data_IF_250544436042
#
_entry.id   IF_250544436042
#
_cell.length_a   1.000
_cell.length_b   1.000
_cell.length_c   1.000
_cell.angle_alpha   90.00
_cell.angle_beta   90.00
_cell.angle_gamma   90.00
#
_symmetry.space_group_name_H-M   'P 1'
#
loop_
_entity.id
_entity.type
_entity.pdbx_description
1 polymer ?
#
# COMPACT_ATOMS: atom_id res chain seq x y z
N UNK A 1 37.63 -12.48 16.88
CA UNK A 1 36.33 -13.24 16.27
C UNK A 1 35.26 -13.41 17.18
N UNK A 2 34.15 -13.07 16.43
CA UNK A 2 32.70 -13.55 17.45
C UNK A 2 32.19 -14.91 17.84
N UNK A 3 32.35 -15.28 19.25
CA UNK A 3 31.67 -16.22 19.53
C UNK A 3 31.19 -17.31 19.02
N UNK A 4 29.98 -16.53 18.25
CA UNK A 4 29.14 -16.91 17.36
C UNK A 4 30.10 -17.78 15.65
N UNK A 5 30.60 -16.83 15.20
CA UNK A 5 31.56 -17.60 14.28
C UNK A 5 32.11 -18.59 14.56
N UNK A 6 33.02 -18.40 15.46
CA UNK A 6 34.19 -19.69 15.96
C UNK A 6 33.10 -21.20 16.07
N UNK A 7 31.66 -20.74 16.44
CA UNK A 7 31.12 -22.01 16.50
C UNK A 7 30.24 -22.68 15.49
N UNK A 8 30.10 -21.97 14.18
CA UNK A 8 30.10 -22.26 12.86
C UNK A 8 30.87 -22.76 12.51
N UNK A 9 32.61 -22.25 12.48
CA UNK A 9 33.46 -22.87 11.99
C UNK A 9 33.60 -24.41 12.94
N UNK A 10 34.16 -24.30 14.15
CA UNK A 10 33.86 -25.27 14.69
C UNK A 10 32.79 -26.42 14.39
N UNK A 11 31.39 -26.40 13.91
CA UNK A 11 30.78 -27.17 13.61
C UNK A 11 30.93 -27.63 12.29
N UNK A 12 30.69 -26.70 11.41
CA UNK A 12 31.66 -27.33 9.64
C UNK A 12 33.03 -28.20 9.64
N UNK A 13 33.81 -27.79 10.74
CA UNK A 13 34.94 -28.38 10.75
C UNK A 13 34.78 -29.99 11.31
N UNK A 14 33.72 -29.90 12.40
CA UNK A 14 33.54 -31.46 12.58
C UNK A 14 32.87 -32.15 11.70
N UNK A 15 32.34 -32.04 10.59
CA UNK A 15 31.64 -32.68 9.48
C UNK A 15 32.44 -32.53 8.39
N UNK A 16 31.77 -32.83 7.10
CA UNK A 16 32.01 -32.42 5.55
C UNK A 16 31.37 -30.95 5.49
N UNK A 17 32.47 -30.05 5.90
CA UNK A 17 32.45 -28.52 5.51
C UNK A 17 32.10 -28.70 3.54
N UNK A 18 32.59 -29.51 3.15
CA UNK A 18 32.09 -29.27 1.53
C UNK A 18 30.81 -29.87 0.64
N UNK A 19 30.14 -30.52 1.58
CA UNK A 19 29.08 -30.97 1.30
C UNK A 19 27.76 -29.90 1.55
N UNK A 20 27.21 -29.20 0.48
CA UNK A 20 26.39 -28.62 0.95
C UNK A 20 25.29 -28.43 1.53
N UNK A 21 24.30 -29.25 1.74
CA UNK A 21 23.51 -29.82 1.89
C UNK A 21 24.02 -30.33 3.82
N UNK A 22 24.90 -30.27 4.15
CA UNK A 22 25.88 -30.68 5.40
C UNK A 22 25.67 -29.02 5.63
N UNK A 23 26.10 -28.35 4.99
CA UNK A 23 26.63 -26.86 5.12
C UNK A 23 25.03 -26.10 5.66
N UNK A 24 24.44 -26.28 5.15
CA UNK A 24 22.66 -26.09 5.31
C UNK A 24 22.11 -26.29 6.29
N UNK A 25 22.35 -27.83 6.91
CA UNK A 25 21.94 -28.23 8.19
C UNK A 25 22.54 -27.74 9.41
N UNK A 26 23.89 -27.48 9.40
CA UNK A 26 24.29 -26.45 10.28
C UNK A 26 24.29 -24.82 9.88
N UNK A 27 23.77 -24.16 9.74
CA UNK A 27 23.33 -23.10 9.56
C UNK A 27 21.69 -23.08 10.20
N UNK A 28 21.32 -23.90 9.54
CA UNK A 28 19.74 -24.06 9.70
C UNK A 28 19.62 -24.13 11.25
N UNK A 29 20.58 -25.04 11.81
CA UNK A 29 20.85 -25.08 13.61
C UNK A 29 21.84 -24.40 14.27
N UNK A 30 22.10 -22.95 13.61
CA UNK A 30 22.91 -21.77 14.07
C UNK A 30 21.45 -20.58 14.44
N UNK A 31 20.83 -20.61 13.32
CA UNK A 31 19.65 -19.77 13.14
C UNK A 31 18.73 -20.20 14.31
N UNK A 32 18.62 -21.30 14.47
CA UNK A 32 17.53 -21.75 15.51
C UNK A 32 18.18 -21.56 17.00
N UNK A 33 19.58 -21.42 17.17
CA UNK A 33 20.00 -21.31 18.46
C UNK A 33 19.96 -19.91 18.84
N UNK A 34 20.00 -19.02 17.89
CA UNK A 34 20.17 -17.62 17.74
C UNK A 34 18.76 -17.09 18.29
N UNK A 35 17.53 -17.62 17.25
CA UNK A 35 16.32 -17.54 18.43
C UNK A 35 15.71 -17.71 18.99
N UNK A 36 16.13 -18.90 19.79
CA UNK A 36 16.02 -19.45 21.27
C UNK A 36 16.64 -18.50 22.28
N UNK A 37 17.75 -17.90 22.21
CA UNK A 37 18.85 -17.35 22.33
C UNK A 37 18.30 -15.91 22.72
N UNK A 38 17.98 -15.89 21.95
CA UNK A 38 16.94 -14.22 21.57
C UNK A 38 15.63 -13.93 22.41
N UNK A 39 14.92 -14.84 22.14
CA UNK A 39 13.57 -15.47 22.89
C UNK A 39 13.80 -15.66 23.98
N UNK A 40 14.84 -16.21 24.58
CA UNK A 40 15.31 -16.25 26.17
C UNK A 40 15.55 -15.31 26.82
N UNK A 41 15.89 -14.17 26.56
CA UNK A 41 16.27 -12.75 26.76
C UNK A 41 15.40 -11.50 26.54
N UNK A 42 14.74 -11.47 27.48
CA UNK A 42 13.82 -10.52 27.16
C UNK A 42 13.98 -9.09 27.34
N UNK A 43 15.08 -8.67 27.81
CA UNK A 43 15.82 -7.81 28.05
C UNK A 43 16.40 -7.03 26.71
N UNK A 44 16.35 -7.85 25.75
CA UNK A 44 16.88 -7.40 24.19
C UNK A 44 15.77 -6.09 23.80
N UNK A 45 16.19 -5.13 23.13
CA UNK A 45 15.41 -4.40 22.33
C UNK A 45 14.97 -4.99 21.16
N UNK A 46 14.00 -5.02 20.29
CA UNK A 46 13.80 -5.25 19.10
C UNK A 46 14.83 -5.64 18.27
N UNK A 47 15.20 -3.89 18.14
CA UNK A 47 16.41 -3.13 17.11
C UNK A 47 17.75 -4.09 17.15
N UNK A 48 18.04 -4.16 18.61
CA UNK A 48 19.35 -5.36 18.88
C UNK A 48 18.83 -6.74 18.30
N UNK A 49 18.15 -7.24 18.05
CA UNK A 49 17.18 -8.47 18.11
C UNK A 49 17.42 -8.40 16.73
N UNK A 50 17.32 -7.58 15.41
CA UNK A 50 16.89 -7.53 14.16
C UNK A 50 18.49 -7.65 14.04
N UNK A 51 19.68 -6.27 14.63
CA UNK A 51 20.95 -6.62 14.29
C UNK A 51 22.05 -7.39 14.34
N UNK A 52 21.39 -8.50 15.61
CA UNK A 52 21.86 -9.66 15.44
C UNK A 52 21.47 -10.61 14.82
N UNK A 53 20.38 -10.88 14.19
CA UNK A 53 20.06 -11.49 12.97
C UNK A 53 20.48 -11.26 11.81
N UNK A 54 20.62 -9.83 11.52
CA UNK A 54 22.04 -9.37 10.06
C UNK A 54 22.92 -9.34 10.35
N UNK A 55 23.55 -9.16 11.60
CA UNK A 55 24.98 -9.65 11.52
C UNK A 55 25.49 -11.61 11.51
N UNK A 56 24.52 -12.25 11.85
CA UNK A 56 24.31 -13.61 11.25
C UNK A 56 24.84 -14.01 10.12
N UNK A 57 23.80 -13.64 9.26
CA UNK A 57 23.25 -13.73 7.99
C UNK A 57 24.86 -13.45 7.16
N UNK A 58 25.38 -12.49 7.06
CA UNK A 58 26.50 -11.63 6.82
C UNK A 58 27.66 -12.23 7.25
N UNK A 59 27.59 -12.83 8.21
CA UNK A 59 29.03 -14.05 8.64
C UNK A 59 28.54 -15.26 8.60
N UNK A 60 27.58 -15.45 8.14
CA UNK A 60 27.29 -17.08 6.93
C UNK A 60 27.46 -16.61 5.48
N UNK A 61 26.94 -15.56 4.90
CA UNK A 61 27.59 -15.50 3.32
C UNK A 61 29.05 -14.85 3.52
N UNK A 62 29.97 -14.42 4.48
CA UNK A 62 31.26 -14.20 4.36
C UNK A 62 31.72 -15.91 4.32
N UNK A 63 31.31 -16.95 5.09
CA UNK A 63 31.93 -18.52 5.22
C UNK A 63 31.73 -18.96 4.15
N UNK A 64 30.17 -18.74 3.41
CA UNK A 64 29.62 -19.98 2.17
C UNK A 64 30.72 -18.90 0.71
N UNK A 65 31.41 -17.28 1.22
CA UNK A 65 32.04 -17.32 -0.26
C UNK A 65 33.69 -17.89 0.36
N UNK A 66 33.64 -18.30 1.24
CA UNK A 66 34.84 -18.77 1.12
C UNK A 66 35.24 -20.68 0.88
N UNK A 67 33.86 -21.03 0.70
CA UNK A 67 33.50 -22.86 -0.27
C UNK A 67 33.08 -22.40 -1.81
N UNK A 68 32.28 -21.02 -1.54
CA UNK A 68 32.44 -21.68 -3.14
C UNK A 68 33.65 -21.26 -4.38
N UNK A 69 33.79 -21.66 -5.47
CA UNK A 69 35.15 -21.72 -6.41
C UNK A 69 34.84 -20.41 -7.18
N UNK A 70 36.38 -19.69 -6.78
CA UNK A 70 36.06 -18.29 -7.72
C UNK A 70 35.53 -18.41 -8.92
N UNK A 71 34.74 -17.21 -9.61
CA UNK A 71 34.14 -17.82 -10.44
C UNK A 71 35.36 -17.50 -11.79
N UNK A 72 35.32 -18.95 -12.69
CA UNK A 72 36.58 -18.24 -13.54
C UNK A 72 36.08 -17.22 -14.09
N UNK A 73 37.26 -16.52 -13.90
CA UNK A 73 37.41 -15.26 -14.80
C UNK A 73 36.71 -15.17 -16.08
N UNK A 74 35.52 -15.15 -16.55
CA UNK A 74 35.27 -14.40 -17.94
C UNK A 74 35.66 -13.63 -18.40
N UNK A 75 36.60 -13.68 -19.47
CA UNK A 75 37.38 -13.02 -19.57
C UNK A 75 36.56 -11.05 -19.64
N UNK A 76 38.09 -10.04 -19.69
CA UNK A 76 37.89 -9.06 -19.55
C UNK A 76 36.40 -8.49 -20.97
N UNK A 77 35.97 -7.39 -20.43
CA UNK A 77 34.92 -6.76 -21.06
C UNK A 77 35.91 -5.91 -21.17
N UNK A 78 36.69 -5.31 -22.23
CA UNK A 78 37.24 -3.66 -22.85
C UNK A 78 35.82 -2.80 -22.78
N UNK A 79 36.25 -1.72 -21.93
CA UNK A 79 35.08 -0.64 -22.27
C UNK A 79 34.04 -0.38 -21.55
N UNK A 80 34.71 0.10 -20.15
CA UNK A 80 33.63 0.79 -19.24
C UNK A 80 34.05 2.49 -19.48
N UNK A 81 33.09 3.23 -20.60
CA UNK A 81 33.08 4.36 -20.61
C UNK A 81 32.55 5.06 -19.00
N UNK A 82 33.72 5.68 -18.45
CA UNK A 82 32.47 6.23 -17.42
C UNK A 82 31.99 7.98 -17.53
N UNK A 83 31.15 8.82 -17.54
CA UNK A 83 30.53 9.61 -18.17
C UNK A 83 31.41 10.76 -17.02
N UNK A 84 32.75 11.38 -17.48
CA UNK A 84 33.19 12.45 -16.84
C UNK A 84 32.24 13.79 -16.79
N UNK A 85 31.92 14.31 -15.43
CA UNK A 85 31.36 15.73 -15.46
C UNK A 85 32.11 16.67 -15.96
N UNK A 86 32.02 17.42 -16.92
CA UNK A 86 32.73 18.29 -17.26
C UNK A 86 32.13 20.20 -16.91
N UNK A 87 33.23 20.38 -15.55
CA UNK A 87 32.85 21.90 -15.62
C UNK A 87 33.53 23.17 -16.01
N UNK A 88 32.28 23.90 -17.07
CA UNK A 88 33.13 25.11 -17.70
C UNK A 88 33.86 25.65 -16.78
N UNK A 89 35.36 25.88 -17.19
CA UNK A 89 36.39 27.03 -16.54
C UNK A 89 36.35 28.34 -17.51
N UNK A 90 36.72 29.30 -16.94
CA UNK A 90 36.80 30.83 -18.04
C UNK A 90 37.82 30.47 -18.48
N UNK A 91 37.78 31.25 -20.17
CA UNK A 91 39.05 31.88 -21.02
C UNK A 91 37.84 33.35 -21.83
N UNK A 92 37.81 34.73 -21.90
CA UNK A 92 38.82 35.89 -21.89
C UNK A 92 39.54 36.06 -22.83
N UNK A 93 38.92 37.47 -23.16
CA UNK A 93 39.68 38.85 -24.09
C UNK A 93 38.38 39.53 -24.14
N UNK A 94 38.18 40.59 -24.31
CA UNK A 94 39.45 42.01 -23.96
C UNK A 94 38.87 43.20 -24.56
N UNK A 95 39.01 43.92 -23.10
CA UNK A 95 38.65 45.73 -22.99
C UNK A 95 37.71 46.45 -23.81
N UNK A 96 36.87 47.36 -23.04
CA UNK A 96 37.33 48.55 -22.78
C UNK A 96 36.23 49.61 -22.21
N UNK A 97 37.45 49.93 -20.78
CA UNK A 97 37.38 51.37 -20.33
C UNK A 97 35.75 52.29 -20.07
N UNK A 98 35.30 52.40 -18.68
CA UNK A 98 34.96 53.47 -18.43
C UNK A 98 34.12 53.59 -17.08
N UNK A 99 34.76 54.03 -16.08
CA UNK A 99 34.67 54.29 -14.66
C UNK A 99 33.14 55.47 -15.14
N UNK A 100 32.30 54.98 -13.45
CA UNK A 100 32.07 56.01 -12.61
C UNK A 100 31.02 55.20 -11.84
N UNK A 101 30.75 55.71 -10.93
CA UNK A 101 30.06 55.22 -9.60
C UNK A 101 29.22 56.53 -9.28
N UNK A 102 28.14 56.76 -8.54
CA UNK A 102 27.53 57.74 -8.23
C UNK A 102 27.09 57.56 -6.61
N UNK A 103 27.11 58.03 -5.70
CA UNK A 103 27.07 58.13 -3.80
C UNK A 103 25.77 58.33 -3.86
N UNK A 104 24.85 58.24 -3.05
CA UNK A 104 23.75 58.41 -2.18
C UNK A 104 24.15 59.84 -1.20
N UNK A 105 23.08 60.31 -0.89
CA UNK A 105 23.29 60.91 0.09
C UNK A 105 21.99 61.08 0.94
N UNK A 106 21.82 61.09 2.53
CA UNK A 106 21.48 60.79 3.64
C UNK A 106 21.06 62.12 4.10
N UNK A 107 20.01 62.58 4.45
CA UNK A 107 19.37 63.93 4.83
C UNK A 107 18.43 63.52 5.78
N UNK A 108 18.50 63.79 7.09
CA UNK A 108 17.43 63.99 8.81
C UNK A 108 18.28 65.14 9.08
N UNK A 109 17.39 65.95 10.04
CA UNK A 109 16.45 67.04 10.28
C UNK A 109 16.90 68.10 11.09
N UNK A 110 16.13 69.07 10.91
CA UNK A 110 15.70 70.27 12.01
C UNK A 110 14.49 71.08 11.79
N UNK A 111 13.57 71.72 12.83
CA UNK A 111 12.62 72.46 12.92
C UNK A 111 13.34 73.83 13.63
N UNK A 112 12.62 74.72 13.59
CA UNK A 112 11.43 75.27 14.01
C UNK A 112 9.89 76.10 13.44
N UNK A 113 8.31 76.30 14.35
CA UNK A 113 7.63 76.79 13.83
C UNK A 113 7.50 78.34 13.89
N UNK A 114 6.41 79.26 13.68
CA UNK A 114 5.53 79.11 14.48
C UNK A 114 3.74 79.39 13.51
N UNK A 115 3.06 78.85 14.40
CA UNK A 115 1.55 78.80 14.99
C UNK A 115 0.56 79.44 13.26
N UNK A 116 -0.05 78.79 13.49
CA UNK A 116 -2.10 79.53 13.84
C UNK A 116 -3.34 78.75 14.11
N UNK A 117 -3.96 78.42 14.78
CA UNK A 117 -5.34 77.90 15.09
C UNK A 117 -5.49 76.42 14.59
N UNK A 118 -5.50 75.63 15.76
CA UNK A 118 -7.27 74.69 15.79
C UNK A 118 -8.37 75.67 16.37
N UNK A 119 -9.30 74.89 16.03
CA UNK A 119 -9.95 73.93 16.75
C UNK A 119 -10.91 72.80 16.31
N UNK A 120 -11.00 71.77 17.34
CA UNK A 120 -11.71 71.14 17.58
C UNK A 120 -13.19 70.04 16.29
N UNK A 121 -12.93 68.46 16.80
CA UNK A 121 -14.17 68.10 15.58
C UNK A 121 -15.55 67.82 15.76
N UNK A 122 -15.93 68.15 15.37
CA UNK A 122 -17.86 68.71 14.70
C UNK A 122 -18.17 67.23 14.57
N UNK A 123 -18.83 67.00 15.83
CA UNK A 123 -19.82 65.93 15.73
C UNK A 123 -21.15 65.84 15.00
N UNK A 124 -21.41 65.78 13.78
CA UNK A 124 -22.39 65.71 13.05
C UNK A 124 -23.69 64.85 13.46
N UNK A 125 -24.61 64.82 13.73
CA UNK A 125 -25.75 64.15 14.04
C UNK A 125 -26.65 63.09 13.11
N UNK A 126 -26.38 61.08 13.44
CA UNK A 126 -27.51 60.52 12.46
C UNK A 126 -28.76 60.97 12.15
N UNK A 127 -28.71 61.79 10.35
CA UNK A 127 -30.14 61.42 9.94
C UNK A 127 -30.71 59.98 10.16
N UNK A 128 -31.48 59.81 10.56
CA UNK A 128 -32.57 58.37 10.29
C UNK A 128 -33.50 58.50 8.95
N UNK A 129 -32.79 57.77 7.89
CA UNK A 129 -33.66 57.76 6.83
C UNK A 129 -34.42 56.80 7.02
N UNK A 130 -36.07 57.58 6.27
CA UNK A 130 -37.13 56.72 7.08
C UNK A 130 -37.22 55.28 6.31
N UNK A 131 -38.00 54.76 6.85
CA UNK A 131 -37.84 52.86 6.24
C UNK A 131 -39.10 52.78 5.08
N UNK A 132 -38.89 52.95 4.06
CA UNK A 132 -39.84 52.18 2.93
C UNK A 132 -39.58 51.41 2.95
N UNK A 133 -40.28 50.24 3.79
CA UNK A 133 -40.41 48.94 3.35
C UNK A 133 -41.61 49.33 1.96
N UNK A 134 -41.56 48.33 0.94
CA UNK A 134 -42.41 48.20 0.14
C UNK A 134 -41.85 47.11 -1.02
N UNK A 135 -40.50 47.39 -1.22
CA UNK A 135 -40.12 46.27 -2.53
C UNK A 135 -38.82 45.21 -2.03
N UNK A 136 -37.76 46.02 -1.12
CA UNK A 136 -36.74 44.71 -1.00
C UNK A 136 -37.55 43.55 -0.13
N UNK A 137 -38.49 43.73 0.81
CA UNK A 137 -38.93 43.13 1.98
C UNK A 137 -40.06 42.15 1.35
N UNK A 138 -40.33 42.25 -0.31
CA UNK A 138 -41.64 41.78 -0.74
C UNK A 138 -40.74 40.85 -1.25
N UNK A 139 -39.28 40.78 -2.58
CA UNK A 139 -38.44 40.05 -2.63
C UNK A 139 -38.24 38.92 -1.75
N UNK A 140 -37.66 39.25 -0.34
CA UNK A 140 -37.17 38.61 0.45
C UNK A 140 -37.46 37.53 0.89
N UNK A 141 -38.97 37.85 1.39
CA UNK A 141 -40.34 36.92 1.38
C UNK A 141 -40.43 35.58 0.56
N UNK A 142 -40.87 35.96 -0.92
CA UNK A 142 -40.70 35.65 -2.04
C UNK A 142 -39.83 34.55 -1.91
N UNK A 143 -38.79 34.80 -1.78
CA UNK A 143 -37.52 33.42 -1.97
C UNK A 143 -37.83 33.04 -0.76
N UNK A 144 -37.72 33.16 0.36
CA UNK A 144 -37.99 32.24 1.83
C UNK A 144 -39.24 31.22 1.49
N UNK A 145 -40.31 32.53 0.25
CA UNK A 145 -41.33 31.02 0.46
C UNK A 145 -41.30 30.19 -0.51
N UNK A 146 -40.15 30.43 -1.66
CA UNK A 146 -39.69 29.45 -2.41
C UNK A 146 -38.49 28.30 -2.11
N UNK A 147 -37.86 28.78 -1.16
CA UNK A 147 -37.23 27.96 -0.28
C UNK A 147 -37.72 26.89 0.28
N UNK A 148 -38.60 27.55 1.21
CA UNK A 148 -39.74 26.33 1.49
C UNK A 148 -40.59 25.25 0.98
N UNK A 149 -41.25 26.05 -0.23
CA UNK A 149 -41.87 25.25 -1.31
C UNK A 149 -41.06 24.01 -1.87
N UNK A 150 -39.66 24.50 -2.25
CA UNK A 150 -38.83 23.45 -2.64
C UNK A 150 -38.61 22.26 -1.44
N UNK A 151 -38.49 23.01 -0.23
CA UNK A 151 -37.53 21.81 0.72
C UNK A 151 -39.32 20.91 0.90
N UNK A 152 -40.54 21.95 0.68
CA UNK A 152 -41.47 20.41 1.15
C UNK A 152 -41.64 19.74 0.03
N UNK A 153 -41.80 20.38 -1.18
CA UNK A 153 -41.17 19.32 -2.66
C UNK A 153 -40.55 18.01 -2.57
N UNK A 154 -39.13 17.88 -2.20
CA UNK A 154 -38.23 17.37 -1.55
C UNK A 154 -38.16 16.61 -0.20
N UNK A 155 -39.02 16.85 0.30
CA UNK A 155 -39.54 15.97 1.49
C UNK A 155 -40.66 15.07 1.20
N UNK A 156 -41.56 15.59 -0.13
CA UNK A 156 -42.62 14.46 -0.40
C UNK A 156 -42.27 13.49 -1.38
N UNK A 157 -40.92 14.19 -1.94
CA UNK A 157 -40.61 12.74 -2.69
C UNK A 157 -39.32 12.05 -2.27
N UNK A 158 -38.89 12.93 -1.10
CA UNK A 158 -37.70 11.77 -0.01
C UNK A 158 -38.25 11.18 0.40
N UNK A 159 -39.65 10.58 0.43
CA UNK A 159 -40.06 9.32 1.31
C UNK A 159 -40.21 9.12 2.45
N UNK A 160 -39.57 10.67 3.36
CA UNK A 160 -39.07 10.71 4.93
C UNK A 160 -39.97 10.47 5.51
N UNK A 161 -41.61 11.28 5.12
CA UNK A 161 -42.37 10.63 5.93
C UNK A 161 -43.56 9.11 5.61
N UNK A 162 -42.42 8.64 5.15
CA UNK A 162 -43.24 7.24 5.07
C UNK A 162 -42.71 6.33 6.33
N UNK A 163 -44.26 5.87 6.71
CA UNK A 163 -44.19 5.12 8.15
C UNK A 163 -43.58 3.77 7.95
N UNK A 164 -42.70 3.05 9.26
CA UNK A 164 -42.22 2.08 8.88
C UNK A 164 -43.01 0.63 8.30
N UNK A 165 -43.97 0.69 8.29
CA UNK A 165 -45.09 -0.53 8.22
C UNK A 165 -44.99 -0.18 6.56
N UNK A 166 -45.11 0.54 6.13
CA UNK A 166 -44.92 1.03 4.54
C UNK A 166 -43.61 1.21 3.82
N UNK A 167 -42.41 1.07 4.73
CA UNK A 167 -41.00 0.95 4.20
C UNK A 167 -40.59 -0.32 4.27
N UNK A 168 -42.02 -1.87 4.59
CA UNK A 168 -41.42 -3.40 4.83
C UNK A 168 -40.86 -3.21 5.85
N UNK A 169 -40.64 -2.58 6.49
CA UNK A 169 -40.28 -3.20 8.56
C UNK A 169 -40.98 -4.21 8.72
N UNK A 170 -40.74 -5.19 8.79
CA UNK A 170 -41.70 -6.78 9.66
C UNK A 170 -41.59 -6.49 11.03
N UNK A 171 -42.47 -6.46 11.83
CA UNK A 171 -42.37 -5.94 13.33
C UNK A 171 -41.60 -7.30 13.52
N UNK A 172 -40.51 -6.36 14.20
CA UNK A 172 -39.21 -7.38 14.60
C UNK A 172 -39.97 -7.52 16.57
N UNK A 173 -40.35 -8.84 17.15
CA UNK A 173 -40.97 -9.01 18.15
C UNK A 173 -40.07 -8.90 19.47
N UNK A 174 -40.30 -8.24 20.18
CA UNK A 174 -39.68 -7.80 21.20
C UNK A 174 -38.56 -8.99 21.75
N UNK A 175 -37.11 -9.15 21.92
CA UNK A 175 -36.41 -10.51 21.81
C UNK A 175 -36.27 -11.12 23.19
N UNK A 176 -37.06 -11.91 23.57
CA UNK A 176 -37.07 -13.00 24.48
C UNK A 176 -35.91 -13.33 24.45
N UNK A 177 -34.96 -13.69 25.80
CA UNK A 177 -34.07 -14.33 26.01
C UNK A 177 -34.96 -15.82 26.30
N UNK A 178 -34.75 -16.68 25.58
CA UNK A 178 -35.50 -18.08 25.93
C UNK A 178 -34.31 -19.11 26.10
N UNK A 179 -33.35 -19.29 26.85
CA UNK A 179 -32.54 -20.67 27.30
C UNK A 179 -32.88 -21.34 27.15
N UNK A 180 -33.20 -21.85 25.57
CA UNK A 180 -33.29 -23.18 25.60
C UNK A 180 -32.25 -24.15 24.53
N UNK A 181 -31.87 -25.11 25.46
CA UNK A 181 -30.68 -26.15 25.33
C UNK A 181 -30.96 -26.66 23.59
N UNK A 182 -30.16 -26.79 22.83
CA UNK A 182 -30.44 -27.04 21.28
C UNK A 182 -29.75 -28.20 21.42
N UNK A 183 -30.49 -29.29 21.12
CA UNK A 183 -30.25 -30.50 20.43
C UNK A 183 -29.98 -30.78 19.34
N UNK A 184 -29.12 -31.01 18.27
CA UNK A 184 -29.47 -31.08 16.79
C UNK A 184 -30.21 -31.62 16.13
N UNK A 185 -30.64 -31.90 15.46
CA UNK A 185 -31.70 -32.41 14.03
C UNK A 185 -32.37 -31.75 13.46
N UNK A 186 -31.98 -31.39 12.35
CA UNK A 186 -32.41 -31.54 10.93
C UNK A 186 -33.17 -30.07 10.41
N UNK A 187 -32.87 -29.47 9.56
CA UNK A 187 -33.41 -28.82 8.27
C UNK A 187 -34.01 -27.69 7.83
N UNK A 188 -33.65 -26.84 6.82
CA UNK A 188 -34.06 -25.65 6.03
C UNK A 188 -33.70 -24.30 7.05
N UNK A 189 -32.87 -23.88 6.13
CA UNK A 189 -32.61 -22.78 5.11
C UNK A 189 -33.06 -21.07 6.66
N UNK A 190 -31.61 -20.53 6.68
CA UNK A 190 -31.49 -19.43 7.79
C UNK A 190 -31.37 -18.34 6.43
N UNK A 191 -31.29 -17.42 6.36
CA UNK A 191 -30.96 -16.29 5.35
C UNK A 191 -29.34 -15.75 4.94
N UNK A 192 -29.22 -15.57 4.04
CA UNK A 192 -27.26 -15.72 3.83
C UNK A 192 -26.88 -14.35 4.53
N UNK A 193 -25.94 -14.65 5.63
CA UNK A 193 -24.94 -13.52 5.64
C UNK A 193 -24.53 -13.29 4.63
N UNK A 194 -23.64 -11.96 4.32
CA UNK A 194 -22.65 -11.38 3.47
C UNK A 194 -21.68 -11.90 4.13
N UNK A 195 -20.91 -13.12 3.67
CA UNK A 195 -19.32 -13.56 4.04
C UNK A 195 -19.54 -14.56 3.97
N UNK A 196 -20.76 -15.55 3.88
CA UNK A 196 -21.18 -17.42 3.88
C UNK A 196 -21.62 -17.65 2.17
N UNK A 197 -20.73 -17.40 1.12
CA UNK A 197 -20.59 -17.95 0.01
C UNK A 197 -20.69 -19.50 0.73
N UNK A 198 -20.84 -20.54 -0.26
CA UNK A 198 -20.26 -22.25 -0.05
C UNK A 198 -18.69 -21.73 -0.86
N UNK A 199 -18.06 -22.00 0.16
CA UNK A 199 -16.68 -22.01 -0.12
C UNK A 199 -16.15 -23.14 0.91
N UNK A 200 -16.17 -24.34 0.45
CA UNK A 200 -15.88 -26.19 0.86
C UNK A 200 -14.60 -26.37 1.07
N UNK A 201 -13.45 -25.29 0.35
CA UNK A 201 -12.28 -25.78 -0.12
C UNK A 201 -11.18 -25.08 1.15
N UNK A 202 -10.03 -26.20 1.47
CA UNK A 202 -9.07 -25.82 1.81
C UNK A 202 -8.60 -24.26 1.02
N UNK A 203 -7.88 -23.67 1.81
CA UNK A 203 -7.24 -22.25 1.23
C UNK A 203 -5.82 -22.48 0.37
N UNK A 204 -5.26 -22.65 -0.38
CA UNK A 204 -4.45 -23.05 -1.12
C UNK A 204 -3.12 -21.45 -1.37
N UNK A 205 -2.29 -21.37 -0.19
CA UNK A 205 -1.55 -20.07 -0.50
C UNK A 205 -0.65 -20.19 -2.15
N UNK A 206 -0.93 -19.13 -2.73
CA UNK A 206 -0.49 -18.80 -3.85
C UNK A 206 0.91 -18.14 -3.76
N UNK A 207 0.90 -16.75 -3.20
CA UNK A 207 2.29 -15.98 -2.59
C UNK A 207 1.63 -15.70 -0.96
N UNK A 208 3.08 -15.65 -0.47
CA UNK A 208 3.69 -14.63 0.77
C UNK A 208 4.60 -14.05 0.86
N UNK A 209 5.03 -12.86 1.41
CA UNK A 209 5.99 -11.84 1.38
C UNK A 209 7.03 -13.24 2.57
N UNK A 210 7.16 -14.10 2.76
CA UNK A 210 8.30 -15.12 3.28
C UNK A 210 9.24 -16.00 2.39
N UNK A 211 8.12 -15.87 0.86
CA UNK A 211 8.59 -16.40 -0.33
C UNK A 211 8.68 -15.52 -1.05
N UNK A 212 9.73 -14.48 -1.46
CA UNK A 212 9.77 -13.65 -2.36
C UNK A 212 10.23 -14.39 -3.65
N UNK A 213 10.80 -15.63 -4.17
CA UNK A 213 10.68 -16.44 -5.04
C UNK A 213 10.19 -16.07 -6.16
N UNK A 214 8.87 -16.40 -5.92
CA UNK A 214 7.61 -16.14 -6.83
C UNK A 214 7.16 -14.82 -7.35
N UNK A 215 7.94 -14.27 -7.37
CA UNK A 215 7.54 -12.56 -7.46
C UNK A 215 8.91 -12.40 -8.88
N UNK A 216 8.20 -11.34 -9.45
CA UNK A 216 8.77 -11.17 -10.99
C UNK A 216 8.66 -9.61 -11.16
N UNK A 217 9.55 -9.02 -11.23
CA UNK A 217 9.58 -7.29 -11.54
C UNK A 217 10.11 -6.97 -12.94
N UNK A 218 9.67 -6.63 -13.70
CA UNK A 218 10.08 -5.93 -15.03
C UNK A 218 11.22 -4.67 -14.51
N UNK A 219 11.73 -4.10 -15.16
CA UNK A 219 12.79 -3.17 -14.94
C UNK A 219 12.76 -1.94 -14.46
N UNK A 220 11.37 -1.26 -15.23
CA UNK A 220 10.93 0.24 -14.07
C UNK A 220 9.97 -0.05 -13.10
N UNK A 221 9.60 -1.52 -12.60
CA UNK A 221 8.86 -1.96 -11.69
C UNK A 221 9.52 -2.30 -9.98
N UNK A 222 8.92 -2.22 -9.12
CA UNK A 222 9.57 -2.35 -7.85
C UNK A 222 8.66 -3.60 -7.26
N UNK A 223 9.36 -4.20 -6.17
CA UNK A 223 8.82 -4.99 -5.18
C UNK A 223 9.95 -5.29 -3.99
N UNK A 224 9.35 -4.58 -3.13
CA UNK A 224 10.98 -4.90 -1.66
C UNK A 224 9.71 -5.54 -0.51
N UNK A 225 10.10 -6.45 0.29
CA UNK A 225 9.95 -6.91 1.25
C UNK A 225 9.52 -6.12 2.73
N UNK A 226 8.92 -6.18 3.46
CA UNK A 226 8.96 -5.10 3.99
C UNK A 226 7.85 -5.69 5.36
N UNK A 227 8.55 -4.85 6.69
CA UNK A 227 7.42 -5.67 7.60
C UNK A 227 7.11 -4.26 8.93
N UNK A 228 6.13 -4.11 9.31
CA UNK A 228 5.78 -3.00 10.20
C UNK A 228 4.87 -3.70 11.17
N UNK A 229 4.34 -2.75 12.03
CA UNK A 229 3.55 -3.73 13.28
C UNK A 229 2.34 -4.26 12.79
N UNK A 230 2.08 -4.09 11.13
CA UNK A 230 1.02 -4.74 10.75
C UNK A 230 1.07 -6.18 10.49
N UNK A 231 2.58 -6.64 10.30
CA UNK A 231 3.24 -7.79 10.23
C UNK A 231 4.27 -7.54 8.52
N UNK A 232 4.82 -8.83 8.07
CA UNK A 232 5.42 -8.98 7.04
C UNK A 232 4.56 -8.40 5.85
N UNK A 233 4.95 -7.86 5.01
CA UNK A 233 4.62 -7.76 3.26
C UNK A 233 5.17 -7.36 2.37
N UNK A 234 4.95 -7.37 0.93
CA UNK A 234 5.72 -7.20 0.02
C UNK A 234 4.81 -5.74 -0.64
N UNK A 235 6.12 -4.67 -0.56
CA UNK A 235 5.73 -3.47 -0.95
C UNK A 235 5.58 -3.25 -2.49
N UNK A 236 5.00 -3.09 -3.13
CA UNK A 236 4.55 -3.46 -4.88
C UNK A 236 4.70 -1.91 -5.59
N UNK A 237 5.28 -1.77 -6.33
CA UNK A 237 5.57 -0.51 -7.07
C UNK A 237 5.60 -0.46 -8.41
N UNK A 238 4.07 -0.06 -9.31
CA UNK A 238 4.66 -0.06 -10.67
C UNK A 238 5.44 0.80 -11.11
N UNK A 239 6.15 0.50 -12.63
CA UNK A 239 7.09 1.31 -13.35
C UNK A 239 6.37 2.37 -13.79
N UNK A 240 6.68 3.79 -14.23
CA UNK A 240 5.77 5.19 -14.77
C UNK A 240 6.05 4.29 -15.88
N UNK A 241 6.10 3.39 -17.11
CA UNK A 241 5.09 3.07 -18.38
C UNK A 241 4.16 1.99 -17.70
N UNK A 242 3.91 1.74 -16.38
CA UNK A 242 2.75 1.23 -16.04
C UNK A 242 2.92 -0.27 -15.85
N UNK A 243 4.40 -0.96 -16.02
CA UNK A 243 4.69 -2.43 -15.90
C UNK A 243 4.62 -3.11 -14.44
N UNK A 244 3.37 -4.04 -14.66
CA UNK A 244 2.92 -4.82 -13.59
C UNK A 244 4.38 -5.59 -13.32
N UNK A 245 4.04 -5.67 -11.94
CA UNK A 245 4.39 -6.89 -10.76
C UNK A 245 3.96 -8.21 -11.03
N UNK A 246 4.83 -9.36 -11.32
CA UNK A 246 4.09 -10.41 -11.80
C UNK A 246 4.36 -11.71 -10.39
N UNK A 247 3.56 -12.38 -9.83
CA UNK A 247 3.52 -13.43 -9.12
C UNK A 247 3.18 -14.84 -9.15
N UNK A 248 3.58 -15.60 -9.24
CA UNK A 248 3.88 -16.90 -10.33
C UNK A 248 2.80 -17.88 -9.47
N UNK A 249 1.55 -18.82 -10.64
CA UNK A 249 0.79 -19.26 -9.66
C UNK A 249 1.19 -20.66 -9.84
N UNK A 250 1.48 -21.46 -9.16
CA UNK A 250 2.44 -22.82 -9.35
C UNK A 250 1.51 -23.82 -10.11
N UNK A 251 1.72 -24.55 -10.85
CA UNK A 251 1.23 -25.82 -11.89
C UNK A 251 0.69 -26.40 -11.17
N UNK A 252 1.35 -26.85 -9.75
CA UNK A 252 0.02 -27.67 -8.74
C UNK A 252 -1.05 -27.08 -8.24
N UNK A 253 -1.01 -25.31 -7.43
CA UNK A 253 -2.15 -24.91 -7.63
C UNK A 253 -3.30 -24.94 -8.93
N UNK A 254 -2.83 -24.56 -9.86
CA UNK A 254 -3.74 -24.56 -10.95
C UNK A 254 -4.65 -26.33 -11.41
N UNK A 255 -3.87 -26.87 -10.93
CA UNK A 255 -4.18 -28.56 -11.28
C UNK A 255 -5.28 -28.80 -10.47
N UNK A 256 -4.99 -28.12 -9.07
CA UNK A 256 -5.75 -28.22 -8.36
C UNK A 256 -7.50 -27.55 -7.99
N UNK A 257 -7.18 -26.10 -8.93
CA UNK A 257 -8.28 -25.69 -9.36
C UNK A 257 -8.65 -25.63 -11.07
N UNK A 258 -8.49 -27.09 -11.44
CA UNK A 258 -8.99 -27.35 -12.70
C UNK A 258 -10.33 -27.98 -12.81
N UNK A 259 -10.83 -27.34 -13.92
CA UNK A 259 -12.22 -28.04 -14.10
C UNK A 259 -13.39 -27.40 -12.71
N UNK A 260 -13.26 -26.68 -12.61
CA UNK A 260 -13.67 -25.84 -10.72
C UNK A 260 -13.99 -24.24 -10.92
N UNK A 261 -15.13 -23.39 -10.11
CA UNK A 261 -15.15 -22.19 -9.79
C UNK A 261 -14.01 -22.14 -8.89
N UNK A 262 -12.47 -21.60 -9.31
CA UNK A 262 -12.14 -21.20 -8.03
C UNK A 262 -12.46 -19.60 -7.79
N UNK A 263 -11.75 -19.10 -6.29
CA UNK A 263 -12.05 -17.51 -6.28
C UNK A 263 -10.79 -17.34 -5.31
N UNK A 264 -9.61 -16.58 -6.11
CA UNK A 264 -8.84 -15.78 -5.40
C UNK A 264 -9.11 -14.69 -4.97
N UNK A 265 -8.41 -14.69 -3.95
CA UNK A 265 -8.29 -13.85 -2.85
C UNK A 265 -6.78 -12.92 -2.04
N UNK A 266 -6.73 -11.90 -2.46
CA UNK A 266 -5.13 -10.61 -2.26
C UNK A 266 -5.88 -9.67 -0.92
N UNK A 267 -4.87 -10.23 -0.22
CA UNK A 267 -4.98 -9.05 0.63
C UNK A 267 -3.90 -8.18 0.52
N UNK A 268 -4.70 -7.16 0.92
CA UNK A 268 -3.91 -5.95 0.16
C UNK A 268 -4.24 -4.70 1.09
N UNK A 269 -3.24 -3.42 1.23
CA UNK A 269 -3.62 -2.08 1.49
C UNK A 269 -2.71 -0.89 0.99
N UNK A 270 -2.75 0.00 0.67
CA UNK A 270 -2.53 1.17 0.21
C UNK A 270 -1.42 1.77 0.75
N UNK A 271 -0.25 1.97 0.40
CA UNK A 271 1.35 2.80 1.12
C UNK A 271 0.36 4.03 1.74
N UNK A 272 1.03 4.03 3.00
CA UNK A 272 1.17 4.83 4.00
C UNK A 272 -0.54 5.28 4.38
N UNK A 273 -1.07 4.63 4.13
CA UNK A 273 -2.75 4.26 4.90
C UNK A 273 -3.34 5.68 3.45
N UNK A 274 -2.74 5.68 2.33
CA UNK A 274 -3.07 5.98 0.97
C UNK A 274 -4.26 5.02 0.10
N UNK A 275 -5.69 5.24 0.04
CA UNK A 275 -6.00 4.53 -0.93
C UNK A 275 -5.59 4.97 -2.70
N UNK A 276 -5.57 3.47 -3.27
CA UNK A 276 -4.90 3.42 -4.40
C UNK A 276 -6.14 2.41 -5.60
N UNK A 277 -5.78 2.86 -6.59
CA UNK A 277 -6.46 1.96 -7.99
C UNK A 277 -5.76 0.69 -8.48
N UNK A 278 -5.46 0.25 -7.93
CA UNK A 278 -4.69 -1.37 -8.62
C UNK A 278 -5.85 -1.62 -9.92
N UNK A 279 -4.82 -2.61 -10.55
CA UNK A 279 -5.23 -3.32 -12.09
C UNK A 279 -4.66 -4.97 -11.64
N UNK A 280 -5.61 -5.62 -11.50
CA UNK A 280 -4.98 -7.19 -11.81
C UNK A 280 -5.22 -7.81 -13.14
N UNK A 281 -4.51 -8.60 -13.54
CA UNK A 281 -4.73 -9.18 -14.79
C UNK A 281 -3.75 -10.70 -14.66
N UNK A 282 -4.41 -11.76 -14.84
CA UNK A 282 -3.74 -13.22 -14.96
C UNK A 282 -3.81 -13.70 -16.12
N UNK A 283 -2.82 -14.62 -16.21
CA UNK A 283 -2.54 -15.55 -17.41
C UNK A 283 -2.11 -16.95 -16.95
N UNK A 284 -2.93 -17.51 -16.76
CA UNK A 284 -2.98 -18.91 -16.74
C UNK A 284 -2.61 -19.89 -17.82
N UNK A 285 -2.04 -19.52 -19.08
CA UNK A 285 -2.05 -20.21 -20.13
C UNK A 285 -3.00 -20.47 -20.92
N UNK A 286 -3.03 -21.99 -20.77
CA UNK A 286 -3.99 -22.76 -21.87
C UNK A 286 -5.57 -22.80 -20.67
N UNK A 287 -5.16 -22.60 -19.55
CA UNK A 287 -6.32 -22.61 -18.61
C UNK A 287 -6.95 -20.96 -19.23
N UNK A 288 -6.55 -20.37 -19.63
CA UNK A 288 -7.16 -19.04 -19.79
C UNK A 288 -6.63 -18.03 -18.92
N UNK A 289 -7.58 -16.66 -18.72
CA UNK A 289 -7.29 -15.44 -18.18
C UNK A 289 -8.24 -14.87 -17.20
N UNK A 290 -7.50 -14.36 -16.33
CA UNK A 290 -9.43 -13.48 -15.44
C UNK A 290 -9.83 -12.13 -15.93
N UNK A 291 -8.87 -12.14 -17.08
CA UNK A 291 -9.48 -10.91 -17.98
C UNK A 291 -8.63 -9.75 -16.89
N UNK A 292 -8.93 -8.26 -16.91
CA UNK A 292 -8.26 -7.25 -16.39
C UNK A 292 -9.32 -7.04 -15.29
N UNK A 293 -9.24 -7.14 -13.70
CA UNK A 293 -9.65 -6.55 -12.83
C UNK A 293 -9.55 -5.75 -12.14
N UNK A 294 -9.73 -4.21 -11.69
CA UNK A 294 -9.45 -3.36 -10.98
C UNK A 294 -10.32 -3.26 -9.38
N UNK A 295 -9.85 -2.80 -8.56
CA UNK A 295 -10.50 -2.45 -7.18
C UNK A 295 -9.81 -1.30 -6.66
N UNK A 296 -10.43 -0.58 -5.70
CA UNK A 296 -9.96 0.90 -4.97
C UNK A 296 -9.61 -0.11 -3.94
N UNK A 297 -8.51 -0.12 -3.76
CA UNK A 297 -7.66 -0.96 -2.17
C UNK A 297 -7.25 0.55 -1.64
N UNK A 298 -7.91 0.42 -0.14
CA UNK A 298 -8.42 1.42 0.58
C UNK A 298 -6.63 1.26 1.32
N UNK A 299 -6.42 2.23 1.99
CA UNK A 299 -5.59 2.75 3.14
C UNK A 299 -5.33 1.29 4.05
N UNK A 300 -6.51 1.15 4.64
CA UNK A 300 -6.38 -0.13 5.61
C UNK A 300 -6.34 -1.34 4.77
N UNK A 301 -6.45 -2.31 5.46
CA UNK A 301 -5.90 -3.82 5.07
C UNK A 301 -7.20 -4.03 5.00
N UNK A 302 -7.59 -4.74 3.61
CA UNK A 302 -8.58 -5.33 2.75
C UNK A 302 -8.69 -6.61 2.21
N UNK A 303 -9.38 -7.47 1.79
CA UNK A 303 -9.40 -8.39 1.02
C UNK A 303 -10.10 -8.30 -0.44
N UNK A 304 -9.50 -8.61 -1.67
CA UNK A 304 -10.01 -8.47 -2.73
C UNK A 304 -9.67 -9.13 -3.66
N UNK A 305 -11.18 -10.03 -4.08
CA UNK A 305 -11.48 -11.26 -4.52
C UNK A 305 -12.04 -11.32 -6.20
N UNK A 306 -11.36 -12.10 -6.52
CA UNK A 306 -12.15 -12.41 -7.80
C UNK A 306 -12.36 -13.90 -8.11
N UNK A 307 -13.59 -14.00 -8.64
CA UNK A 307 -13.84 -15.52 -9.36
C UNK A 307 -12.99 -15.95 -10.84
N UNK A 308 -13.05 -17.31 -11.08
CA UNK A 308 -12.44 -17.68 -12.65
C UNK A 308 -12.76 -18.77 -12.51
N UNK A 309 -13.96 -19.32 -13.76
CA UNK A 309 -14.24 -20.42 -14.18
C UNK A 309 -12.99 -21.01 -15.38
N UNK A 310 -12.14 -22.13 -14.41
CA UNK A 310 -11.05 -22.82 -15.25
C UNK A 310 -11.98 -23.98 -16.04
N UNK A 311 -11.60 -24.11 -17.14
CA UNK A 311 -11.69 -25.52 -17.83
C UNK A 311 -11.24 -26.75 -17.14
N UNK A 312 -12.46 -27.71 -17.16
CA UNK A 312 -11.86 -28.99 -17.09
C UNK A 312 -10.20 -29.80 -17.85
N UNK A 313 -9.07 -29.70 -17.87
CA UNK A 313 -7.83 -29.71 -18.34
C UNK A 313 -6.68 -29.33 -17.40
N UNK A 314 -5.69 -30.01 -17.65
CA UNK A 314 -4.85 -30.25 -16.65
C UNK A 314 -3.65 -28.90 -17.10
N UNK A 315 -3.33 -28.04 -16.30
CA UNK A 315 -2.57 -27.18 -16.67
C UNK A 315 -0.87 -27.39 -17.53
N UNK A 316 -0.42 -27.11 -18.48
CA UNK A 316 0.54 -27.08 -19.16
C UNK A 316 1.80 -26.68 -18.77
N UNK A 317 1.67 -25.64 -17.40
CA UNK A 317 2.88 -24.41 -17.36
C UNK A 317 2.37 -23.61 -16.37
N UNK A 318 2.81 -23.49 -15.17
CA UNK A 318 2.54 -22.68 -14.23
C UNK A 318 2.03 -21.00 -14.77
N UNK A 319 1.01 -20.27 -14.54
CA UNK A 319 0.92 -19.40 -14.59
C UNK A 319 1.41 -17.83 -13.72
N UNK A 320 0.50 -16.59 -13.93
CA UNK A 320 0.63 -15.58 -13.46
C UNK A 320 -0.11 -14.38 -13.38
N UNK A 321 -0.27 -14.16 -11.99
CA UNK A 321 -0.96 -13.04 -11.61
C UNK A 321 0.15 -11.52 -11.54
N UNK A 322 -0.70 -10.73 -12.49
CA UNK A 322 0.50 -9.46 -12.67
C UNK A 322 -0.58 -8.33 -12.15
N UNK A 323 -0.18 -7.46 -11.00
CA UNK A 323 -0.89 -6.59 -10.24
C UNK A 323 0.30 -5.22 -10.85
N UNK A 324 -0.60 -4.08 -11.49
CA UNK A 324 -0.60 -2.74 -11.24
C UNK A 324 -1.19 -2.18 -10.27
N UNK A 325 0.30 -1.23 -9.46
CA UNK A 325 -0.09 -0.86 -7.94
C UNK A 325 -0.79 0.43 -8.31
N UNK A 326 -0.76 1.13 -9.54
CA UNK A 326 -1.68 2.82 -9.60
C UNK A 326 -1.39 2.55 -11.02
N UNK A 327 -2.73 2.65 -11.32
CA UNK A 327 -3.61 2.48 -12.80
C UNK A 327 -3.55 4.41 -12.88
N UNK A 328 -3.85 4.92 -12.16
CA UNK A 328 -3.65 6.26 -12.59
C UNK A 328 -2.19 7.10 -12.61
N UNK A 329 -0.96 6.51 -12.64
CA UNK A 329 0.12 6.57 -12.69
C UNK A 329 0.40 7.47 -12.02
N UNK A 330 0.11 7.86 -10.76
CA UNK A 330 0.94 8.60 -9.70
C UNK A 330 1.83 8.23 -9.00
N UNK A 331 2.56 7.29 -8.99
CA UNK A 331 3.56 6.53 -8.13
C UNK A 331 3.08 5.99 -7.18
N UNK A 332 1.91 5.80 -6.97
CA UNK A 332 1.35 4.86 -5.32
C UNK A 332 1.43 3.64 -5.55
N UNK A 333 1.74 3.23 -4.58
CA UNK A 333 2.19 1.96 -4.12
C UNK A 333 1.31 1.21 -3.19
N UNK A 334 1.14 -0.32 -3.41
CA UNK A 334 0.38 -1.20 -2.46
C UNK A 334 1.32 -2.40 -1.71
N UNK A 335 1.09 -2.57 -0.74
CA UNK A 335 1.24 -3.43 0.41
C UNK A 335 0.45 -5.24 0.44
N UNK A 336 1.22 -5.89 -0.22
CA UNK A 336 0.44 -7.13 -0.04
C UNK A 336 1.05 -7.88 0.68
N UNK A 337 0.24 -8.78 1.17
CA UNK A 337 0.34 -9.80 2.23
C UNK A 337 0.03 -11.01 1.72
N UNK A 338 -0.64 -11.35 1.52
CA UNK A 338 -1.22 -13.27 0.86
C UNK A 338 -2.16 -13.03 -0.21
N UNK A 339 -1.94 -13.69 -1.29
CA UNK A 339 -2.41 -14.31 -2.49
C UNK A 339 -2.85 -15.64 -1.83
N UNK A 340 -3.81 -15.98 -1.87
CA UNK A 340 -4.58 -17.26 -1.73
C UNK A 340 -5.61 -17.56 -2.64
N UNK A 341 -6.10 -18.98 -3.04
CA UNK A 341 -7.48 -19.33 -4.06
C UNK A 341 -7.82 -20.67 -3.04
N UNK A 342 -9.16 -20.82 -3.39
CA UNK A 342 -10.30 -21.83 -2.90
C UNK A 342 -10.87 -22.07 -3.87
N UNK A 343 -11.66 -23.86 -4.19
CA UNK A 343 -12.36 -24.00 -5.01
C UNK A 343 -14.00 -23.79 -4.50
N UNK A 344 -14.53 -22.37 -5.11
CA UNK A 344 -16.37 -22.95 -5.18
C UNK A 344 -16.95 -23.56 -5.18
N UNK A 345 -17.83 -24.14 -4.09
CA UNK A 345 -18.56 -25.34 -4.39
C UNK A 345 -19.79 -24.95 -5.54
#
# INVERSE_FOLDING_TARGET
>A
MDPIEKAIRNALEKGDSTDRAFREKVYRSAFSALDRALKANPNVTVESAINRRKAMTARIAEIEAEFLPAPAAAGNPAGADAPSIDAPGHHGSSASDAHIMPVVPDIMPDAPLPRTMEPEPDIAPRRRRPRRRGLPALFAALTVLAVVALGAWWLLQSGALRTPEQRGEVPVPPATVEDEDFSPSGGATAPLRTGENGFSGEWITVFTPLDPTTVSTPSDAKADVMEDDSGTYLRVRSGSSGSAVSFDVGQGILDEVAGTRAVFVIVARGEGGTATQVSIDCNFGELGDCGRKRYDVKGDRGEYLFDVQFPDKRAGAAGTIAITSDVENQGRSVDIYEIRVSVAE
#
